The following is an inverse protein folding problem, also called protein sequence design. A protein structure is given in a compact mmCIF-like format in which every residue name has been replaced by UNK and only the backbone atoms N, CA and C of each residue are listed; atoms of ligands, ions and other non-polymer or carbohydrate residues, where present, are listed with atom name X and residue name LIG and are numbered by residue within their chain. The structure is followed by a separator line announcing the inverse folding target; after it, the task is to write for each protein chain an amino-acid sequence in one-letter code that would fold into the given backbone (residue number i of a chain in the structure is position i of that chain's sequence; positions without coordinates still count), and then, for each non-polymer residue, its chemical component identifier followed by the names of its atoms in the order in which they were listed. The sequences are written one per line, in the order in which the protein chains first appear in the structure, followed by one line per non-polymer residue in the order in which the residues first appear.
data_IF_330691815904
#
_entry.id   IF_330691815904
#
_cell.length_a   1.000
_cell.length_b   1.000
_cell.length_c   1.000
_cell.angle_alpha   90.00
_cell.angle_beta   90.00
_cell.angle_gamma   90.00
#
_symmetry.space_group_name_H-M   'P 1'
#
loop_
_entity.id
_entity.type
_entity.pdbx_description
1 polymer ?
#
# COMPACT_ATOMS: atom_id res chain seq x y z
N UNK A 1 4.88 -24.34 -2.10
CA UNK A 1 4.51 -24.32 -3.52
C UNK A 1 4.09 -22.66 -3.88
N UNK A 2 4.95 -21.95 -4.80
CA UNK A 2 4.38 -20.96 -4.89
C UNK A 2 3.45 -20.87 -5.89
N UNK A 3 2.02 -20.81 -6.27
CA UNK A 3 0.80 -20.21 -6.70
C UNK A 3 0.95 -20.33 -8.47
N UNK A 4 0.48 -20.91 -9.05
CA UNK A 4 0.88 -20.78 -10.45
C UNK A 4 0.49 -19.88 -10.68
N UNK A 5 -1.12 -19.29 -10.01
CA UNK A 5 -1.77 -18.38 -10.48
C UNK A 5 -1.95 -17.27 -9.88
N UNK A 6 -1.61 -16.04 -11.07
CA UNK A 6 -1.54 -14.35 -10.76
C UNK A 6 -2.62 -14.08 -9.68
N UNK A 7 -3.52 -14.29 -9.48
CA UNK A 7 -4.62 -13.70 -8.80
C UNK A 7 -5.02 -14.51 -7.32
N UNK A 8 -3.98 -15.67 -7.23
CA UNK A 8 -4.00 -16.40 -5.89
C UNK A 8 -3.98 -15.46 -4.70
N UNK A 9 -5.16 -15.36 -3.52
CA UNK A 9 -5.51 -14.54 -2.59
C UNK A 9 -5.91 -13.03 -2.60
N UNK A 10 -6.42 -13.04 -4.18
CA UNK A 10 -7.04 -11.46 -4.30
C UNK A 10 -8.65 -11.95 -4.76
N UNK A 11 -9.16 -12.76 -4.81
CA UNK A 11 -10.25 -13.44 -5.44
C UNK A 11 -10.76 -13.61 -4.66
N UNK A 12 -12.35 -14.03 -4.42
CA UNK A 12 -13.21 -14.50 -3.53
C UNK A 12 -14.70 -14.29 -4.33
N UNK A 13 -15.51 -15.32 -3.91
CA UNK A 13 -16.85 -15.59 -4.14
C UNK A 13 -17.87 -14.16 -3.88
N UNK A 14 -17.95 -13.80 -4.89
CA UNK A 14 -19.76 -12.98 -4.90
C UNK A 14 -20.62 -13.85 -3.97
N UNK A 15 -20.47 -15.26 -3.82
CA UNK A 15 -22.39 -15.89 -3.38
C UNK A 15 -21.54 -16.20 -1.28
N UNK A 16 -20.20 -16.75 -1.14
CA UNK A 16 -20.41 -17.22 0.10
C UNK A 16 -19.04 -16.56 0.84
N UNK A 17 -18.33 -15.59 0.10
CA UNK A 17 -17.52 -14.75 0.50
C UNK A 17 -15.79 -15.26 0.30
N UNK A 18 -16.13 -17.10 0.30
CA UNK A 18 -15.03 -18.08 0.13
C UNK A 18 -13.85 -17.49 -0.78
N UNK A 19 -12.42 -17.67 -0.44
CA UNK A 19 -11.52 -17.65 -1.18
C UNK A 19 -11.61 -18.24 -2.40
N UNK A 20 -11.50 -17.84 -3.54
CA UNK A 20 -11.26 -18.75 -4.89
C UNK A 20 -9.78 -19.31 -5.09
N UNK A 21 -9.53 -20.80 -5.43
CA UNK A 21 -8.20 -20.91 -5.73
C UNK A 21 -8.27 -21.54 -6.88
N UNK A 22 -6.76 -21.69 -7.58
CA UNK A 22 -6.31 -21.72 -9.37
C UNK A 22 -6.18 -23.32 -9.12
N UNK A 23 -7.15 -23.87 -9.77
CA UNK A 23 -7.05 -25.62 -10.22
C UNK A 23 -7.39 -25.57 -11.99
N UNK A 24 -5.85 -26.65 -12.22
CA UNK A 24 -5.46 -27.01 -13.09
C UNK A 24 -6.33 -28.05 -13.70
N UNK A 25 -7.21 -28.39 -14.35
CA UNK A 25 -7.97 -29.30 -14.84
C UNK A 25 -7.13 -30.31 -16.36
N UNK A 26 -7.00 -31.02 -16.43
CA UNK A 26 -6.79 -32.10 -17.69
C UNK A 26 -7.13 -32.63 -18.56
N UNK A 27 -7.93 -32.30 -19.70
CA UNK A 27 -8.63 -33.39 -20.59
C UNK A 27 -7.75 -34.51 -21.10
N UNK A 28 -8.95 -34.91 -21.37
CA UNK A 28 -8.29 -36.77 -21.63
C UNK A 28 -7.48 -36.55 -22.70
N UNK A 29 -7.47 -35.38 -23.69
CA UNK A 29 -6.64 -35.23 -24.63
C UNK A 29 -5.14 -34.63 -24.61
N UNK A 30 -5.09 -34.18 -23.24
CA UNK A 30 -3.73 -33.77 -22.39
C UNK A 30 -3.70 -32.24 -22.25
N UNK A 31 -4.66 -31.38 -23.10
CA UNK A 31 -5.03 -30.23 -22.71
C UNK A 31 -5.12 -29.65 -20.98
N UNK A 32 -4.23 -28.48 -20.71
CA UNK A 32 -4.52 -28.43 -19.73
C UNK A 32 -5.35 -27.18 -19.56
N UNK A 33 -6.50 -27.10 -18.50
CA UNK A 33 -7.04 -25.57 -18.50
C UNK A 33 -7.34 -24.99 -17.15
N UNK A 34 -6.97 -23.74 -17.22
CA UNK A 34 -6.74 -23.18 -15.44
C UNK A 34 -8.13 -22.67 -15.40
N UNK A 35 -8.66 -22.54 -14.13
CA UNK A 35 -9.82 -21.98 -13.20
C UNK A 35 -9.46 -21.77 -12.32
N UNK A 36 -10.11 -20.53 -11.49
CA UNK A 36 -10.34 -20.45 -10.00
C UNK A 36 -11.46 -21.04 -9.63
N UNK A 37 -11.89 -21.52 -9.01
CA UNK A 37 -12.79 -22.81 -8.15
C UNK A 37 -12.58 -21.98 -6.62
N UNK A 38 -14.30 -22.05 -6.57
CA UNK A 38 -14.21 -21.72 -4.99
C UNK A 38 -14.43 -23.23 -3.91
N UNK A 39 -13.68 -22.45 -3.02
CA UNK A 39 -12.83 -23.20 -1.94
C UNK A 39 -13.55 -24.05 -1.00
N UNK A 40 -14.69 -23.38 -0.63
CA UNK A 40 -15.41 -23.56 0.41
C UNK A 40 -16.35 -24.31 -0.40
N UNK A 41 -17.13 -24.68 -1.41
CA UNK A 41 -18.17 -25.45 -2.05
C UNK A 41 -17.18 -26.62 -2.63
N UNK A 42 -15.55 -26.36 -2.78
CA UNK A 42 -14.72 -27.52 -2.94
C UNK A 42 -14.50 -28.65 -2.03
N UNK A 43 -14.80 -27.83 -0.77
CA UNK A 43 -14.67 -28.67 0.22
C UNK A 43 -15.89 -29.41 1.31
N UNK A 44 -17.32 -29.22 0.27
CA UNK A 44 -18.33 -30.06 0.30
C UNK A 44 -19.20 -28.95 1.21
N UNK A 45 -19.09 -27.93 1.44
CA UNK A 45 -19.92 -26.93 2.17
C UNK A 45 -20.78 -25.98 1.03
N UNK A 46 -21.91 -27.45 0.58
CA UNK A 46 -22.66 -27.33 -0.28
C UNK A 46 -23.76 -26.10 -0.20
N UNK A 47 -24.70 -26.25 0.57
CA UNK A 47 -25.53 -25.12 1.77
C UNK A 47 -24.97 -24.25 1.48
N UNK A 48 -23.40 -23.43 1.69
CA UNK A 48 -23.28 -21.63 1.32
C UNK A 48 -22.89 -21.24 0.15
N UNK A 49 -22.88 -22.51 -0.56
CA UNK A 49 -22.65 -21.98 -2.04
C UNK A 49 -22.85 -22.59 -2.90
N UNK A 50 -24.04 -23.06 -3.51
CA UNK A 50 -24.74 -23.94 -3.96
C UNK A 50 -24.49 -24.08 -5.49
N UNK A 51 -24.18 -23.33 -5.99
CA UNK A 51 -23.91 -23.41 -7.56
C UNK A 51 -22.63 -24.00 -8.08
N UNK A 52 -21.83 -23.72 -7.51
CA UNK A 52 -20.12 -23.94 -7.69
C UNK A 52 -19.90 -23.06 -8.53
N UNK A 53 -19.10 -22.10 -9.23
CA UNK A 53 -18.63 -21.89 -10.18
C UNK A 53 -16.99 -21.96 -10.07
N UNK A 54 -16.54 -22.10 -11.40
CA UNK A 54 -15.39 -22.01 -11.88
C UNK A 54 -15.11 -20.96 -12.89
N UNK A 55 -14.02 -19.81 -12.70
CA UNK A 55 -13.90 -18.70 -13.49
C UNK A 55 -12.33 -18.92 -14.39
N UNK A 56 -12.51 -18.82 -15.61
CA UNK A 56 -11.32 -19.50 -16.41
C UNK A 56 -10.60 -18.15 -16.10
N UNK A 57 -9.12 -18.80 -15.61
CA UNK A 57 -8.17 -17.82 -14.99
C UNK A 57 -7.43 -16.99 -16.38
N UNK A 58 -7.34 -17.64 -16.84
CA UNK A 58 -6.56 -16.09 -18.43
C UNK A 58 -7.66 -15.47 -18.63
N UNK A 59 -8.63 -15.87 -18.78
CA UNK A 59 -9.51 -14.60 -19.27
C UNK A 59 -9.86 -13.46 -17.79
N UNK A 60 -9.96 -13.80 -16.90
CA UNK A 60 -9.65 -12.76 -15.39
C UNK A 60 -8.20 -12.36 -15.08
N UNK A 61 -7.74 -13.20 -16.06
CA UNK A 61 -6.11 -12.63 -15.40
C UNK A 61 -5.72 -11.72 -16.53
N UNK A 62 -5.98 -11.74 -17.95
CA UNK A 62 -5.31 -10.71 -18.89
C UNK A 62 -6.32 -9.68 -18.94
N UNK A 63 -8.22 -9.66 -18.17
CA UNK A 63 -8.58 -8.53 -18.05
C UNK A 63 -7.92 -7.62 -16.77
N UNK A 64 -7.79 -8.13 -15.87
CA UNK A 64 -7.19 -7.20 -14.67
C UNK A 64 -6.01 -6.56 -15.17
N UNK A 65 -5.08 -7.39 -15.65
CA UNK A 65 -4.11 -7.09 -16.21
C UNK A 65 -4.20 -5.89 -17.75
N UNK A 66 -5.30 -5.77 -18.39
CA UNK A 66 -5.58 -4.83 -19.16
C UNK A 66 -6.31 -3.39 -18.27
N UNK A 67 -6.98 -3.29 -17.48
CA UNK A 67 -6.96 -2.46 -16.69
C UNK A 67 -5.89 -1.92 -16.15
N UNK A 68 -4.65 -2.75 -15.43
CA UNK A 68 -3.88 -1.91 -14.86
C UNK A 68 -3.11 -1.30 -16.03
N UNK A 69 -2.80 -2.04 -17.10
CA UNK A 69 -1.95 -1.28 -18.46
C UNK A 69 -2.67 -0.13 -18.66
N UNK A 70 -3.96 -0.12 -18.79
CA UNK A 70 -4.74 1.25 -19.12
C UNK A 70 -4.45 2.40 -18.18
N UNK A 71 -4.44 1.86 -17.31
CA UNK A 71 -4.17 3.19 -15.77
C UNK A 71 -3.33 3.50 -16.07
N UNK A 72 -1.91 2.91 -16.29
CA UNK A 72 -1.10 3.02 -15.71
C UNK A 72 -0.23 4.45 -17.40
N UNK A 73 -0.60 3.57 -18.29
CA UNK A 73 -0.67 4.50 -19.86
C UNK A 73 -1.63 5.61 -19.21
N UNK A 74 -2.63 5.56 -18.79
CA UNK A 74 -3.06 7.23 -18.51
C UNK A 74 -2.30 8.21 -17.65
N UNK A 75 -1.82 7.49 -16.86
CA UNK A 75 -1.28 7.98 -15.30
C UNK A 75 0.15 8.70 -16.51
N UNK A 76 0.88 7.74 -17.35
CA UNK A 76 1.98 8.27 -17.63
C UNK A 76 1.90 9.43 -18.89
N UNK A 77 0.69 9.43 -19.22
CA UNK A 77 0.73 10.69 -20.27
C UNK A 77 0.23 11.89 -19.81
N UNK A 78 -0.23 11.71 -18.12
CA UNK A 78 -0.72 12.91 -17.31
C UNK A 78 0.63 14.12 -17.41
N UNK A 79 0.13 14.88 -18.19
CA UNK A 79 0.83 15.95 -18.07
C UNK A 79 1.13 17.07 -16.46
N UNK A 80 0.30 16.76 -16.07
CA UNK A 80 -0.25 17.50 -14.36
C UNK A 80 0.67 16.69 -13.14
N UNK A 81 0.61 15.11 -13.80
CA UNK A 81 1.21 14.08 -12.26
C UNK A 81 2.75 14.74 -11.83
N UNK A 82 3.78 15.09 -12.57
CA UNK A 82 4.69 15.68 -12.28
C UNK A 82 4.81 16.73 -11.54
N UNK A 83 3.69 17.95 -12.01
CA UNK A 83 3.73 19.32 -11.35
C UNK A 83 2.54 18.52 -9.86
N UNK A 84 1.62 17.95 -9.48
CA UNK A 84 0.97 17.14 -8.79
C UNK A 84 1.89 16.54 -7.91
N UNK A 85 2.84 15.64 -7.75
CA UNK A 85 3.71 15.07 -6.90
C UNK A 85 4.73 16.51 -6.76
N UNK A 86 5.43 17.32 -7.07
CA UNK A 86 6.14 18.53 -6.89
C UNK A 86 5.19 19.50 -5.61
N UNK A 87 4.23 19.65 -5.46
CA UNK A 87 3.10 20.24 -5.09
C UNK A 87 3.02 19.86 -3.61
N UNK A 88 2.96 18.37 -3.46
CA UNK A 88 3.03 17.12 -2.67
C UNK A 88 4.35 16.92 -1.48
N UNK A 89 5.47 16.88 -2.63
CA UNK A 89 6.39 17.03 -2.13
C UNK A 89 6.83 18.52 -1.10
N UNK A 90 6.47 19.52 -1.57
CA UNK A 90 6.89 20.67 -1.51
C UNK A 90 6.14 21.04 0.32
N UNK A 91 4.71 20.43 0.15
CA UNK A 91 3.81 20.27 1.51
C UNK A 91 4.75 19.58 2.68
N UNK A 92 5.24 18.19 1.99
CA UNK A 92 5.88 17.49 3.10
C UNK A 92 6.61 18.25 3.47
N UNK A 93 7.99 18.83 2.49
CA UNK A 93 8.85 19.19 2.88
C UNK A 93 8.81 20.74 3.69
N UNK A 94 7.85 20.90 3.46
CA UNK A 94 6.99 22.40 4.38
C UNK A 94 6.76 22.34 6.07
N UNK A 95 5.74 21.33 5.89
CA UNK A 95 5.42 20.92 7.58
C UNK A 95 6.53 20.15 8.25
N UNK A 96 7.44 19.25 7.30
CA UNK A 96 8.77 18.96 8.17
C UNK A 96 9.66 20.18 8.49
N UNK A 97 9.98 21.10 7.53
CA UNK A 97 10.75 22.17 8.38
C UNK A 97 9.94 23.06 9.15
N UNK A 98 8.38 23.09 9.77
CA UNK A 98 8.00 23.64 10.66
C UNK A 98 8.12 22.90 11.86
N UNK A 99 8.23 21.16 11.78
CA UNK A 99 8.18 20.48 13.10
C UNK A 99 9.57 20.76 13.47
N UNK A 100 10.07 20.68 12.27
CA UNK A 100 11.78 20.75 12.83
C UNK A 100 12.59 22.09 13.62
N UNK A 101 11.62 23.76 12.97
CA UNK A 101 11.84 24.45 13.60
C UNK A 101 11.04 24.31 14.89
N UNK A 102 10.12 23.84 15.43
CA UNK A 102 9.10 23.93 16.60
C UNK A 102 9.93 22.80 17.62
N UNK A 103 10.53 21.70 17.19
CA UNK A 103 11.35 20.69 17.86
C UNK A 103 12.82 21.89 18.48
N UNK A 104 13.54 22.49 17.63
CA UNK A 104 14.77 23.17 17.82
C UNK A 104 13.94 24.15 19.05
N UNK A 105 12.76 25.34 18.83
CA UNK A 105 12.59 25.55 19.80
C UNK A 105 12.49 25.11 21.34
N UNK A 106 11.14 24.21 21.12
CA UNK A 106 11.35 23.16 22.63
C UNK A 106 12.86 23.02 23.02
N UNK A 107 13.80 22.48 22.36
CA UNK A 107 14.76 22.00 22.54
C UNK A 107 15.50 23.04 23.70
N UNK A 108 15.84 24.52 22.96
CA UNK A 108 16.15 25.45 23.31
C UNK A 108 15.56 26.02 24.70
N UNK A 109 14.47 25.60 24.72
CA UNK A 109 13.99 25.96 25.82
C UNK A 109 14.07 24.98 27.15
N UNK A 110 14.27 23.66 26.74
CA UNK A 110 14.90 22.89 28.03
C UNK A 110 16.03 22.48 28.41
N UNK A 111 17.12 23.01 27.68
CA UNK A 111 18.26 23.41 27.80
C UNK A 111 18.21 24.76 28.70
N UNK A 112 17.54 26.06 28.15
CA UNK A 112 17.67 26.63 29.48
C UNK A 112 17.01 26.14 30.51
N UNK A 113 15.99 25.71 30.76
CA UNK A 113 15.20 25.06 32.03
C UNK A 113 16.34 24.30 32.46
N UNK A 114 16.97 23.42 32.11
CA UNK A 114 18.74 22.89 32.52
C UNK A 114 19.44 23.77 33.30
N UNK A 115 19.70 24.61 32.52
CA UNK A 115 20.94 25.67 32.80
C UNK A 115 20.09 26.38 34.25
N UNK A 116 19.09 26.70 34.28
CA UNK A 116 18.62 27.42 35.46
C UNK A 116 18.36 26.49 36.79
N UNK A 117 18.16 25.21 36.57
CA UNK A 117 17.95 24.18 37.52
C UNK A 117 19.50 23.60 37.79
N UNK A 118 20.11 24.26 37.16
CA UNK A 118 21.49 24.33 37.94
C UNK A 118 22.28 24.92 38.22
N UNK A 119 22.07 26.10 38.23
CA UNK A 119 22.24 27.33 39.02
C UNK A 119 21.19 27.35 40.31
N UNK A 120 19.70 26.78 40.45
CA UNK A 120 19.68 26.85 41.39
C UNK A 120 19.82 25.79 42.18
N UNK A 121 20.62 24.42 42.16
CA UNK A 121 21.41 23.67 42.42
C UNK A 121 22.35 23.79 42.89
N UNK A 122 23.33 24.76 42.32
CA UNK A 122 24.72 25.43 43.18
C UNK A 122 24.56 26.38 44.40
N UNK A 123 23.26 27.06 44.17
CA UNK A 123 23.06 28.25 45.03
C UNK A 123 22.31 27.53 46.68
N UNK A 124 21.52 26.23 46.38
CA UNK A 124 21.42 25.34 47.58
C UNK A 124 21.68 24.57 48.50
N UNK A 125 21.60 24.58 49.54
CA UNK A 125 22.48 23.02 50.12
C UNK A 125 20.99 21.55 49.53
N UNK A 126 22.30 21.19 49.50
CA UNK A 126 21.84 19.07 49.08
C UNK A 126 20.08 18.91 49.86
N UNK A 127 20.16 19.33 51.00
CA UNK A 127 18.52 19.16 51.74
C UNK A 127 17.66 19.84 50.97
N UNK A 128 17.89 21.43 51.15
CA UNK A 128 17.12 22.04 50.90
C UNK A 128 16.44 21.72 48.63
N UNK A 129 17.61 21.61 47.86
CA UNK A 129 17.60 20.91 46.54
C UNK A 129 16.76 19.28 47.19
N UNK A 130 16.67 18.61 47.38
CA UNK A 130 15.90 17.39 47.45
C UNK A 130 14.52 17.79 47.87
N UNK A 131 14.19 18.36 49.28
CA UNK A 131 12.97 18.70 49.41
C UNK A 131 12.04 19.27 48.54
N UNK A 132 12.67 20.16 47.86
CA UNK A 132 11.96 20.62 46.74
C UNK A 132 11.84 20.07 45.25
N UNK A 133 12.18 19.04 45.34
CA UNK A 133 12.23 18.02 43.83
C UNK A 133 12.90 18.55 42.93
N UNK A 134 14.40 19.22 43.25
CA UNK A 134 15.25 19.34 42.01
C UNK A 134 15.67 18.26 41.12
N UNK A 135 16.38 17.16 42.07
CA UNK A 135 17.29 16.60 40.85
C UNK A 135 15.97 15.59 40.23
N UNK A 136 14.84 15.60 40.94
CA UNK A 136 13.84 14.86 39.58
C UNK A 136 13.41 15.97 38.81
N UNK A 137 13.13 16.83 38.96
CA UNK A 137 12.79 17.75 37.68
C UNK A 137 14.10 17.74 36.47
N UNK A 138 15.33 17.82 37.10
CA UNK A 138 16.73 17.67 36.33
C UNK A 138 16.53 16.55 35.30
N UNK A 139 16.34 15.20 36.11
CA UNK A 139 16.07 13.83 35.59
C UNK A 139 15.18 14.18 34.50
N UNK A 140 13.84 14.60 34.74
CA UNK A 140 12.56 14.59 33.81
C UNK A 140 12.84 15.71 32.51
N UNK A 141 13.98 16.41 32.83
CA UNK A 141 13.91 17.54 31.66
C UNK A 141 15.14 17.43 30.62
N UNK A 142 16.06 16.34 31.37
CA UNK A 142 17.00 15.69 30.52
C UNK A 142 16.50 14.62 30.00
N UNK A 143 15.53 13.77 30.16
CA UNK A 143 14.92 12.72 29.60
C UNK A 143 14.24 13.43 28.30
N UNK A 144 13.32 14.58 28.67
CA UNK A 144 12.86 15.41 27.81
C UNK A 144 13.12 16.07 26.43
N UNK A 145 14.62 16.17 27.03
CA UNK A 145 15.58 17.03 26.20
C UNK A 145 15.97 15.52 25.05
N UNK A 146 16.40 14.68 25.58
CA UNK A 146 17.21 13.53 24.54
C UNK A 146 15.66 13.32 23.81
N UNK A 147 14.93 13.14 24.05
CA UNK A 147 13.30 12.77 23.71
C UNK A 147 13.56 13.79 22.22
N UNK A 148 13.40 14.78 22.83
CA UNK A 148 13.24 15.99 21.71
C UNK A 148 14.56 15.77 20.43
N UNK A 149 15.77 15.71 20.71
CA UNK A 149 16.97 15.68 20.32
C UNK A 149 16.92 14.67 18.92
N UNK A 150 16.35 13.38 20.02
CA UNK A 150 16.09 12.26 18.80
C UNK A 150 14.59 12.46 17.56
N UNK A 151 13.79 13.18 17.84
CA UNK A 151 12.41 13.69 17.24
C UNK A 151 13.03 14.53 16.09
N UNK A 152 13.93 15.44 16.66
CA UNK A 152 14.75 16.38 15.83
C UNK A 152 15.32 15.47 14.90
N UNK A 153 16.48 14.73 14.85
CA UNK A 153 17.10 14.02 14.36
C UNK A 153 16.47 13.00 13.20
N UNK A 154 15.19 12.54 13.43
CA UNK A 154 14.43 11.73 12.70
C UNK A 154 13.49 12.90 11.60
N UNK A 155 12.80 14.00 11.90
CA UNK A 155 12.66 14.91 10.96
C UNK A 155 13.61 15.82 10.27
N UNK A 156 14.18 15.71 10.60
CA UNK A 156 15.82 16.57 9.56
C UNK A 156 16.41 15.13 8.97
N UNK A 157 16.45 13.95 9.30
CA UNK A 157 17.21 13.21 7.95
C UNK A 157 16.63 12.68 6.87
N UNK A 158 15.35 13.09 6.37
CA UNK A 158 14.39 13.25 5.26
C UNK A 158 14.20 14.23 4.77
N UNK A 159 15.08 15.66 5.45
CA UNK A 159 14.51 17.04 4.79
C UNK A 159 15.43 16.64 3.12
N UNK A 160 15.15 15.86 2.37
CA UNK A 160 15.41 16.09 0.82
C UNK A 160 14.84 17.33 0.05
N UNK A 161 15.61 18.25 -0.23
CA UNK A 161 15.09 19.13 -1.11
C UNK A 161 14.48 18.31 -1.80
N UNK A 162 12.98 19.44 -2.41
CA UNK A 162 11.97 19.00 -3.78
C UNK A 162 13.18 19.08 -5.18
N UNK A 163 13.31 18.23 -6.05
CA UNK A 163 13.47 17.98 -6.87
C UNK A 163 12.86 18.87 -8.49
N UNK A 164 13.38 19.34 -8.88
CA UNK A 164 13.46 20.01 -10.58
C UNK A 164 12.15 19.60 -10.96
N UNK A 165 10.91 20.23 -11.45
CA UNK A 165 10.27 19.35 -12.11
C UNK A 165 10.70 18.53 -13.17
N UNK A 166 12.10 18.66 -14.10
CA UNK A 166 12.42 18.05 -14.99
C UNK A 166 13.35 16.97 -14.37
N UNK A 167 13.55 17.18 -13.41
CA UNK A 167 14.40 15.49 -12.69
C UNK A 167 13.52 15.14 -12.31
N UNK A 168 11.86 15.58 -11.81
CA UNK A 168 10.85 14.54 -11.36
C UNK A 168 10.02 14.17 -12.49
N UNK A 169 9.94 14.20 -13.72
CA UNK A 169 9.64 14.08 -15.19
C UNK A 169 10.70 12.46 -15.58
N UNK A 170 11.75 12.93 -15.28
CA UNK A 170 12.49 12.02 -16.20
C UNK A 170 12.34 10.80 -14.88
N UNK A 171 12.73 11.23 -13.51
CA UNK A 171 12.22 9.71 -12.32
C UNK A 171 10.93 9.14 -13.20
N UNK A 172 9.59 9.59 -13.09
CA UNK A 172 8.25 9.17 -13.27
C UNK A 172 8.10 8.25 -14.49
N UNK A 173 8.61 8.94 -15.42
CA UNK A 173 9.18 8.28 -17.07
C UNK A 173 10.03 6.48 -16.66
N UNK A 174 10.68 6.93 -16.01
CA UNK A 174 12.10 5.56 -15.57
C UNK A 174 11.08 4.90 -14.47
N UNK A 175 10.04 5.11 -13.68
CA UNK A 175 9.24 3.99 -12.78
C UNK A 175 8.17 3.45 -13.79
N UNK A 176 7.79 4.19 -14.65
CA UNK A 176 6.70 4.18 -15.36
C UNK A 176 6.89 2.88 -16.32
N UNK A 177 8.34 2.84 -17.08
CA UNK A 177 8.72 2.21 -17.59
C UNK A 177 9.12 0.89 -17.14
N UNK A 178 9.59 0.90 -15.98
CA UNK A 178 10.11 -0.37 -15.02
C UNK A 178 8.57 -1.10 -14.92
N UNK A 179 7.76 -0.20 -14.37
CA UNK A 179 6.59 -0.71 -14.03
C UNK A 179 5.65 -1.57 -15.36
N UNK A 180 6.00 -1.30 -16.50
CA UNK A 180 5.62 -1.60 -18.44
C UNK A 180 6.46 -2.97 -18.33
N UNK A 181 7.56 -3.10 -18.10
CA UNK A 181 8.79 -4.16 -18.25
C UNK A 181 8.68 -5.43 -16.61
N UNK A 182 7.60 -5.03 -15.86
CA UNK A 182 7.59 -5.98 -14.87
C UNK A 182 6.49 -6.71 -15.63
N UNK A 183 4.96 -5.89 -15.78
CA UNK A 183 3.92 -6.12 -16.55
C UNK A 183 4.41 -7.03 -18.01
N UNK A 184 5.20 -7.06 -18.74
CA UNK A 184 5.31 -7.10 -19.96
C UNK A 184 6.39 -8.87 -19.81
N UNK A 185 7.77 -8.48 -19.31
CA UNK A 185 8.57 -9.50 -19.02
C UNK A 185 9.18 -10.37 -17.68
N UNK A 186 8.38 -9.44 -16.72
CA UNK A 186 8.17 -9.43 -14.90
C UNK A 186 7.54 -11.17 -14.83
N UNK A 187 8.73 -11.57 -14.07
CA UNK A 187 8.24 -12.65 -13.42
C UNK A 187 6.63 -12.83 -12.23
N UNK A 188 6.35 -13.95 -12.26
CA UNK A 188 5.04 -14.48 -11.80
C UNK A 188 4.90 -13.77 -10.72
N UNK A 189 5.92 -13.22 -9.47
CA UNK A 189 5.73 -12.86 -8.35
C UNK A 189 6.14 -11.00 -8.40
N UNK A 190 6.67 -11.10 -9.51
CA UNK A 190 6.88 -8.54 -9.77
C UNK A 190 5.36 -8.77 -10.47
N UNK A 191 4.74 -9.47 -10.72
CA UNK A 191 3.43 -9.07 -11.44
C UNK A 191 2.38 -9.29 -10.47
N UNK A 192 2.46 -10.10 -9.32
CA UNK A 192 1.38 -10.36 -8.21
C UNK A 192 1.25 -9.12 -7.27
N UNK A 193 3.04 -9.12 -7.17
CA UNK A 193 3.10 -7.60 -6.10
C UNK A 193 2.80 -6.52 -6.97
N UNK A 194 2.91 -6.38 -8.52
CA UNK A 194 2.64 -4.95 -8.85
C UNK A 194 0.96 -5.22 -9.25
N UNK A 195 -0.08 -6.16 -9.16
CA UNK A 195 -1.37 -6.45 -9.13
C UNK A 195 -1.93 -5.77 -7.34
N UNK A 196 -1.23 -6.61 -6.22
CA UNK A 196 -1.43 -6.27 -4.90
C UNK A 196 -1.27 -4.96 -4.63
N UNK A 197 -0.63 -3.95 -5.54
CA UNK A 197 -0.20 -2.53 -5.13
C UNK A 197 -1.92 -1.50 -5.84
N UNK A 198 -2.28 -2.65 -6.55
CA UNK A 198 -3.44 -1.61 -7.85
C UNK A 198 -5.01 -2.29 -7.32
N UNK A 199 -4.52 -3.93 -6.86
CA UNK A 199 -6.13 -4.37 -6.57
C UNK A 199 -5.90 -4.64 -5.27
N UNK A 200 -7.12 -4.25 -4.12
CA UNK A 200 -7.67 -4.90 -2.94
C UNK A 200 -8.48 -6.35 -3.00
N UNK A 201 -9.76 -6.27 -3.76
CA UNK A 201 -10.13 -7.65 -3.95
C UNK A 201 -10.83 -7.68 -4.91
N UNK A 202 -10.97 -9.09 -5.15
CA UNK A 202 -11.81 -9.46 -6.58
C UNK A 202 -12.88 -10.15 -6.24
N UNK A 203 -14.08 -9.70 -6.21
CA UNK A 203 -15.00 -11.11 -6.05
C UNK A 203 -15.63 -11.38 -7.72
N UNK A 204 -16.20 -12.68 -7.51
CA UNK A 204 -17.06 -13.17 -8.56
C UNK A 204 -18.24 -13.39 -8.54
N UNK A 205 -18.85 -12.89 -9.19
CA UNK A 205 -20.76 -13.26 -8.54
C UNK A 205 -21.03 -14.02 -9.68
N UNK A 206 -21.48 -15.22 -9.72
CA UNK A 206 -22.06 -16.26 -10.79
C UNK A 206 -23.72 -16.30 -10.99
N UNK A 207 -24.00 -15.99 -10.41
CA UNK A 207 -25.42 -15.23 -10.62
C UNK A 207 -25.78 -14.05 -11.14
N UNK A 208 -24.82 -13.33 -11.38
CA UNK A 208 -24.88 -12.09 -12.18
C UNK A 208 -24.00 -12.41 -13.15
N UNK A 209 -23.19 -13.39 -13.44
CA UNK A 209 -22.05 -13.53 -14.66
C UNK A 209 -21.33 -12.38 -14.36
N UNK A 210 -20.55 -11.56 -13.17
CA UNK A 210 -20.12 -10.50 -12.76
C UNK A 210 -18.57 -10.58 -12.04
N UNK A 211 -17.88 -9.92 -12.20
CA UNK A 211 -16.87 -9.87 -11.61
C UNK A 211 -16.31 -8.29 -11.49
N UNK A 212 -16.48 -8.05 -9.98
CA UNK A 212 -15.97 -6.71 -9.16
C UNK A 212 -15.12 -6.90 -8.64
N UNK A 213 -14.01 -5.63 -9.12
CA UNK A 213 -12.57 -5.73 -9.25
C UNK A 213 -12.67 -4.37 -8.26
N UNK A 214 -12.69 -4.24 -6.79
CA UNK A 214 -12.19 -3.23 -5.92
C UNK A 214 -10.45 -3.11 -6.11
N UNK A 215 -10.65 -1.88 -6.54
CA UNK A 215 -8.90 -0.95 -6.48
C UNK A 215 -8.47 -0.16 -5.80
N UNK A 216 -7.33 -0.06 -5.09
CA UNK A 216 -6.95 1.27 -4.26
C UNK A 216 -7.91 2.23 -4.34
N UNK A 217 -8.50 3.12 -3.65
CA UNK A 217 -9.32 4.53 -4.09
C UNK A 217 -8.31 5.54 -3.94
N UNK A 218 -6.63 5.21 -3.99
CA UNK A 218 -5.73 6.36 -4.46
C UNK A 218 -5.45 6.01 -5.80
N UNK A 219 -5.89 5.06 -6.72
CA UNK A 219 -5.61 4.85 -8.31
C UNK A 219 -6.92 5.03 -9.05
N UNK A 220 -7.61 6.09 -8.33
CA UNK A 220 -8.96 5.73 -9.63
C UNK A 220 -10.27 5.09 -9.41
N UNK A 221 -11.20 5.83 -8.78
CA UNK A 221 -12.69 5.23 -8.89
C UNK A 221 -12.96 5.07 -10.38
N UNK A 222 -13.26 3.89 -11.03
CA UNK A 222 -14.22 3.43 -12.30
C UNK A 222 -14.95 2.07 -12.11
N UNK A 223 -16.56 1.97 -12.15
CA UNK A 223 -16.82 0.87 -12.25
C UNK A 223 -17.40 0.67 -13.21
N UNK A 224 -16.84 -0.60 -13.55
CA UNK A 224 -17.17 -1.12 -14.97
C UNK A 224 -18.09 -2.14 -15.29
N UNK A 225 -18.58 -2.11 -16.28
CA UNK A 225 -19.92 -2.60 -16.43
C UNK A 225 -20.04 -3.98 -17.29
N UNK A 226 -20.00 -4.98 -16.46
CA UNK A 226 -19.84 -6.62 -17.20
C UNK A 226 -20.23 -6.63 -18.44
N UNK A 227 -19.25 -6.77 -19.64
CA UNK A 227 -19.87 -7.68 -20.82
C UNK A 227 -19.63 -8.98 -20.65
N UNK A 228 -20.84 -9.69 -20.87
CA UNK A 228 -21.26 -10.89 -20.36
C UNK A 228 -19.87 -12.23 -20.80
N UNK A 229 -20.38 -12.77 -19.39
CA UNK A 229 -19.78 -14.12 -19.91
C UNK A 229 -20.47 -15.47 -19.88
N UNK A 230 -20.68 -15.99 -21.16
CA UNK A 230 -21.92 -16.58 -21.60
C UNK A 230 -21.30 -18.01 -20.80
N UNK A 231 -21.62 -19.23 -20.15
CA UNK A 231 -21.78 -20.18 -19.81
C UNK A 231 -21.42 -21.26 -20.66
N UNK A 232 -20.70 -22.23 -20.80
CA UNK A 232 -20.05 -23.40 -21.49
C UNK A 232 -21.21 -24.27 -21.11
N UNK A 233 -22.07 -24.49 -22.23
CA UNK A 233 -22.87 -25.50 -22.10
C UNK A 233 -22.68 -26.98 -21.89
N UNK A 234 -22.48 -27.73 -21.03
CA UNK A 234 -22.19 -28.79 -20.86
C UNK A 234 -23.44 -29.69 -21.63
N UNK A 235 -23.42 -30.62 -23.01
CA UNK A 235 -24.15 -31.08 -22.90
C UNK A 235 -24.63 -32.24 -22.31
N UNK A 236 -25.58 -32.94 -22.39
CA UNK A 236 -26.17 -33.95 -22.42
C UNK A 236 -25.38 -35.27 -22.93
#
# INVERSE_FOLDING_TARGET
MKSEYLLSGLMFCGVCGGKLTGRTQTSGKGYKTRYYTCSRRSAGHKEDCPKGYSVPATLVEEYVLGIIRQDLAQLQNDESLPLLVQQELEKLTGNRSEVAERLQRQLAKSDQELANLREHLLSLSAGAAKSLGLYERVQQATEDRERIECELAEASRDAVGVPDLDVLRARLASEFQRLDDAMALGTLEEKRELIACYVQTIKADPDQQMVHISLYPTLMSQIVAGTGFEPVTSGL
#
